data_IF_024199296784
#
_entry.id   IF_024199296784
#
_cell.length_a   1.000
_cell.length_b   1.000
_cell.length_c   1.000
_cell.angle_alpha   90.00
_cell.angle_beta   90.00
_cell.angle_gamma   90.00
#
_symmetry.space_group_name_H-M   'P 1'
#
loop_
_entity.id
_entity.type
_entity.pdbx_description
1 polymer ?
#
# COMPACT_ATOMS: atom_id res chain seq x y z
N UNK A 1 -12.55 -9.91 -26.74
CA UNK A 1 -12.42 -8.79 -26.15
C UNK A 1 -12.66 -9.59 -24.81
N UNK A 2 -12.01 -10.35 -24.11
CA UNK A 2 -12.61 -10.70 -22.20
C UNK A 2 -12.88 -9.64 -21.46
N UNK A 3 -13.46 -9.63 -20.83
CA UNK A 3 -13.61 -8.55 -19.50
C UNK A 3 -12.01 -8.76 -18.81
N UNK A 4 -11.80 -7.26 -18.57
CA UNK A 4 -10.59 -7.32 -17.20
C UNK A 4 -11.21 -8.43 -16.09
N UNK A 5 -9.86 -9.49 -15.98
CA UNK A 5 -10.29 -10.16 -14.77
C UNK A 5 -10.07 -8.73 -13.25
N UNK A 6 -10.85 -8.70 -12.33
CA UNK A 6 -10.44 -8.42 -11.63
C UNK A 6 -9.11 -8.95 -10.35
N UNK A 7 -7.57 -8.29 -10.66
CA UNK A 7 -6.45 -9.36 -10.36
C UNK A 7 -6.82 -8.59 -8.11
N UNK A 8 -8.25 -9.75 -7.82
CA UNK A 8 -7.50 -9.66 -6.46
C UNK A 8 -6.11 -10.27 -5.78
N UNK A 9 -5.35 -9.75 -5.60
CA UNK A 9 -4.20 -10.13 -4.96
C UNK A 9 -4.32 -11.07 -3.61
N UNK A 10 -4.36 -12.16 -3.78
CA UNK A 10 -4.91 -12.83 -1.96
C UNK A 10 -3.30 -13.15 -1.68
N UNK A 11 -3.34 -12.90 -0.44
CA UNK A 11 -2.33 -13.56 0.75
C UNK A 11 -2.60 -14.89 0.76
N UNK A 12 -1.96 -15.76 -0.02
CA UNK A 12 -2.27 -17.62 0.50
C UNK A 12 -1.34 -17.42 2.03
N UNK A 13 -0.45 -17.03 2.61
CA UNK A 13 -0.29 -17.51 3.42
C UNK A 13 -0.93 -17.14 4.94
N UNK A 14 -2.51 -16.15 4.28
CA UNK A 14 -2.53 -15.84 5.35
C UNK A 14 -1.78 -15.20 6.49
N UNK A 15 -0.98 -13.88 6.79
CA UNK A 15 -0.09 -13.72 6.77
C UNK A 15 0.27 -11.86 7.47
N UNK A 16 -0.62 -11.56 6.30
CA UNK A 16 -0.85 -9.93 5.92
C UNK A 16 -1.67 -9.59 7.39
N UNK A 17 -1.38 -8.38 7.94
CA UNK A 17 -2.12 -7.05 8.67
C UNK A 17 -2.74 -6.30 8.33
N UNK A 18 -3.96 -6.32 8.55
CA UNK A 18 -4.92 -4.67 7.68
C UNK A 18 -3.90 -3.61 7.63
N UNK A 19 -4.10 -3.19 6.16
CA UNK A 19 -3.54 -1.80 5.80
C UNK A 19 -4.55 -0.94 5.08
N UNK A 20 -4.56 0.53 6.08
CA UNK A 20 -5.90 1.00 5.48
C UNK A 20 -4.92 2.31 5.25
N UNK A 21 -4.83 2.96 4.17
CA UNK A 21 -4.97 4.54 3.59
C UNK A 21 -6.28 5.19 3.30
N UNK A 22 -5.90 6.13 3.92
CA UNK A 22 -6.46 7.76 3.55
C UNK A 22 -5.87 8.93 2.92
N UNK A 23 -6.13 10.24 2.29
CA UNK A 23 -5.57 11.36 1.53
C UNK A 23 -5.99 12.15 2.49
N UNK A 24 -5.37 13.42 2.14
CA UNK A 24 -5.53 14.39 2.61
C UNK A 24 -6.05 15.57 1.68
N UNK A 25 -6.54 14.82 -0.04
CA UNK A 25 -7.05 15.65 -1.35
C UNK A 25 -8.14 14.14 -1.46
N UNK A 26 -9.55 14.50 -1.40
CA UNK A 26 -10.15 13.79 -1.26
C UNK A 26 -11.07 14.61 -2.97
N UNK A 27 -10.94 15.47 -3.79
CA UNK A 27 -11.12 15.91 -4.78
C UNK A 27 -10.07 16.26 -5.61
N UNK A 28 -10.08 16.62 -6.83
CA UNK A 28 -9.74 16.79 -8.45
C UNK A 28 -9.04 18.07 -8.33
N UNK A 29 -8.04 19.05 -8.22
CA UNK A 29 -7.82 20.49 -8.31
C UNK A 29 -6.65 20.54 -8.87
N UNK A 30 -6.68 21.23 -10.08
CA UNK A 30 -7.70 21.67 -10.73
C UNK A 30 -9.01 20.68 -11.46
N UNK A 31 -10.55 21.23 -11.10
CA UNK A 31 -11.45 20.04 -11.36
C UNK A 31 -11.17 20.03 -12.96
N UNK A 32 -11.51 19.03 -13.75
CA UNK A 32 -11.55 18.65 -15.20
C UNK A 32 -12.52 19.70 -15.73
N UNK A 33 -12.38 20.25 -16.67
CA UNK A 33 -13.19 21.43 -17.54
C UNK A 33 -14.74 20.00 -17.87
N UNK A 34 -15.63 20.65 -17.95
CA UNK A 34 -16.61 19.65 -18.91
C UNK A 34 -16.38 19.27 -20.41
N UNK A 35 -16.92 18.66 -20.62
CA UNK A 35 -16.65 17.57 -21.91
C UNK A 35 -15.14 17.78 -21.97
N UNK A 36 -14.14 17.32 -21.12
CA UNK A 36 -12.56 17.49 -21.28
C UNK A 36 -12.54 16.10 -21.32
N UNK A 37 -11.76 15.53 -22.50
CA UNK A 37 -11.06 14.06 -22.46
C UNK A 37 -9.55 14.34 -22.22
N UNK A 38 -8.65 15.45 -21.41
CA UNK A 38 -7.57 15.63 -20.99
C UNK A 38 -7.54 15.44 -19.71
N UNK A 39 -6.94 14.83 -19.06
CA UNK A 39 -6.66 14.33 -17.49
C UNK A 39 -5.87 15.60 -17.06
N UNK A 40 -5.98 16.11 -16.05
CA UNK A 40 -5.39 17.04 -14.87
C UNK A 40 -3.82 16.67 -15.35
N UNK A 41 -2.91 17.38 -14.87
CA UNK A 41 -1.49 17.37 -14.07
C UNK A 41 -1.72 16.60 -13.08
N UNK A 42 -0.70 15.10 -13.01
CA UNK A 42 -0.78 14.69 -12.08
C UNK A 42 -0.41 15.69 -10.28
N UNK A 43 -0.72 15.72 -9.42
CA UNK A 43 -0.91 16.83 -8.23
C UNK A 43 -0.28 15.42 -7.18
N UNK A 44 0.37 16.25 -6.10
CA UNK A 44 0.90 15.61 -5.12
C UNK A 44 -0.12 14.90 -3.84
N UNK A 45 -0.09 14.31 -3.73
CA UNK A 45 -1.40 13.46 -2.39
C UNK A 45 -0.43 13.04 -1.25
N UNK A 46 -0.68 13.44 -0.19
CA UNK A 46 -0.43 12.26 0.85
C UNK A 46 -1.54 11.39 1.93
N UNK A 47 -1.00 10.33 1.39
CA UNK A 47 -1.31 9.34 2.36
C UNK A 47 -0.88 8.71 3.48
N UNK A 48 -1.94 8.28 4.34
CA UNK A 48 -1.99 8.17 5.51
C UNK A 48 -1.76 6.75 5.76
N UNK A 49 -1.02 6.20 5.90
CA UNK A 49 -0.71 4.09 6.38
C UNK A 49 -0.91 4.02 7.51
N UNK A 50 -1.94 3.28 7.75
CA UNK A 50 -2.48 2.84 9.30
C UNK A 50 -2.12 1.29 9.09
N UNK A 51 -1.40 0.64 9.53
CA UNK A 51 -1.38 -0.66 9.92
C UNK A 51 -2.07 -1.15 11.57
N UNK A 52 -2.76 -2.12 11.56
CA UNK A 52 -3.49 -2.37 12.15
C UNK A 52 -3.38 -4.08 12.92
N UNK A 53 -3.39 -4.20 13.91
CA UNK A 53 -3.58 -6.00 14.32
C UNK A 53 -1.92 -5.80 14.60
N UNK A 54 -1.31 -4.97 15.47
CA UNK A 54 -0.07 -5.38 15.72
C UNK A 54 -0.07 -5.66 16.74
N UNK A 55 0.99 -6.77 17.33
CA UNK A 55 1.34 -7.29 18.44
C UNK A 55 2.66 -7.01 19.14
N UNK A 56 2.50 -6.02 20.71
CA UNK A 56 3.50 -5.82 21.20
C UNK A 56 4.73 -6.85 21.08
N UNK A 57 6.02 -6.62 20.99
CA UNK A 57 7.18 -7.34 20.87
C UNK A 57 7.19 -8.22 19.51
N UNK A 58 6.48 -7.74 18.77
CA UNK A 58 6.42 -8.56 17.08
C UNK A 58 6.93 -7.85 16.28
N UNK A 59 8.02 -8.06 15.86
CA UNK A 59 8.65 -7.33 14.11
C UNK A 59 7.77 -7.37 12.91
N UNK A 60 7.38 -6.51 12.54
CA UNK A 60 6.69 -5.96 11.55
C UNK A 60 7.59 -5.71 9.94
N UNK A 61 7.51 -6.07 9.13
CA UNK A 61 8.21 -5.61 7.65
C UNK A 61 6.61 -5.10 7.58
N UNK A 62 6.73 -3.48 6.61
CA UNK A 62 5.68 -3.11 5.50
C UNK A 62 6.08 -2.61 4.03
N UNK A 63 5.92 -3.32 3.49
CA UNK A 63 6.51 -3.08 1.93
C UNK A 63 5.54 -2.38 1.03
N UNK A 64 6.18 -1.44 0.26
CA UNK A 64 5.40 -0.77 -0.84
C UNK A 64 5.89 -0.80 -2.47
N UNK A 65 5.17 -1.28 -2.37
CA UNK A 65 4.95 -1.99 -4.48
C UNK A 65 4.23 -0.57 -5.21
N UNK A 66 4.65 -0.56 -6.37
CA UNK A 66 4.59 0.47 -7.49
C UNK A 66 3.55 0.02 -8.61
N UNK A 67 3.65 -0.98 -7.87
CA UNK A 67 2.63 -2.12 -9.34
C UNK A 67 1.54 -3.46 -8.86
N UNK A 68 0.90 -3.59 -9.20
CA UNK A 68 -0.13 -4.89 -8.75
C UNK A 68 0.68 -5.56 -8.78
N UNK A 69 1.22 -6.01 -10.63
CA UNK A 69 1.73 -7.02 -10.78
C UNK A 69 3.19 -7.38 -10.16
N UNK A 70 4.14 -6.91 -8.89
CA UNK A 70 4.96 -6.95 -8.31
C UNK A 70 4.55 -7.39 -6.64
N UNK A 71 3.22 -7.49 -6.55
CA UNK A 71 2.76 -7.56 -5.36
C UNK A 71 2.31 -9.50 -4.98
N UNK A 72 3.75 -9.78 -4.35
CA UNK A 72 3.44 -11.16 -4.64
C UNK A 72 2.08 -11.64 -3.86
N UNK A 73 1.89 -13.08 -4.05
CA UNK A 73 0.39 -13.99 -3.53
C UNK A 73 0.84 -14.36 -2.15
N UNK A 74 2.16 -14.59 -1.70
CA UNK A 74 2.74 -15.43 -0.60
C UNK A 74 4.48 -15.25 -0.36
N UNK A 75 4.74 -15.44 0.28
CA UNK A 75 6.55 -15.31 0.86
C UNK A 75 6.92 -13.60 0.11
N UNK A 76 6.58 -12.99 1.17
CA UNK A 76 6.64 -11.34 1.45
C UNK A 76 7.90 -10.83 1.64
N UNK A 77 8.36 -11.44 2.37
CA UNK A 77 9.48 -11.66 3.12
C UNK A 77 10.76 -11.98 2.64
N UNK A 78 10.83 -13.37 2.07
CA UNK A 78 11.82 -13.40 0.92
C UNK A 78 11.55 -13.00 -0.66
N UNK A 79 10.31 -12.43 -0.72
CA UNK A 79 10.28 -11.54 -1.81
C UNK A 79 10.41 -10.16 -1.49
N UNK A 80 11.26 -9.62 -0.67
CA UNK A 80 11.40 -7.67 -0.30
C UNK A 80 11.74 -7.40 -1.37
N UNK A 81 12.49 -8.12 -2.22
CA UNK A 81 13.32 -7.61 -3.78
C UNK A 81 12.28 -7.00 -4.16
N UNK A 82 11.28 -7.33 -4.19
CA UNK A 82 10.08 -6.90 -5.66
C UNK A 82 9.17 -5.49 -4.71
N UNK A 83 9.25 -5.11 -3.84
CA UNK A 83 8.92 -4.03 -3.46
C UNK A 83 9.65 -2.65 -3.63
N UNK A 84 9.17 -1.72 -3.98
CA UNK A 84 9.75 -0.55 -4.43
C UNK A 84 10.52 -0.05 -3.01
N UNK A 85 10.00 -0.02 -1.78
CA UNK A 85 10.15 0.53 -0.68
C UNK A 85 10.03 -0.30 0.52
N UNK A 86 10.39 -0.53 1.51
CA UNK A 86 10.57 -1.06 2.97
C UNK A 86 10.51 -0.51 3.93
N UNK A 87 9.48 -0.47 5.49
CA UNK A 87 10.22 -0.28 6.61
C UNK A 87 9.85 -0.93 7.28
N UNK A 88 10.62 -1.08 8.58
CA UNK A 88 10.63 -1.91 9.79
C UNK A 88 10.07 -1.06 11.07
N UNK A 89 9.02 -2.08 11.10
CA UNK A 89 7.81 -1.47 12.21
C UNK A 89 8.54 -2.33 13.73
N UNK A 90 8.96 -1.78 14.46
CA UNK A 90 9.13 -2.09 16.09
C UNK A 90 7.78 -1.92 16.92
N UNK A 91 7.22 -3.15 16.74
CA UNK A 91 5.83 -2.30 17.84
C UNK A 91 6.13 -3.17 19.61
N UNK A 92 6.65 -1.96 20.12
CA UNK A 92 7.05 -2.16 21.42
C UNK A 92 5.74 -2.16 22.36
N UNK A 93 5.03 -1.41 22.14
CA UNK A 93 3.83 -0.87 22.95
C UNK A 93 2.83 -0.72 21.50
N UNK A 94 1.42 -1.27 21.60
CA UNK A 94 0.34 -0.53 20.84
C UNK A 94 0.15 -1.52 19.80
N UNK A 95 -0.62 -1.55 19.75
CA UNK A 95 -1.84 -2.30 17.84
C UNK A 95 -1.70 -1.94 16.68
N UNK A 96 -1.09 -0.53 16.29
CA UNK A 96 -1.18 0.12 14.88
C UNK A 96 -0.11 1.05 14.71
N UNK A 97 0.10 1.15 13.82
CA UNK A 97 1.55 2.01 13.09
C UNK A 97 1.37 2.77 12.03
N UNK A 98 1.82 4.13 11.97
CA UNK A 98 0.93 5.32 10.86
C UNK A 98 2.13 5.39 10.39
N UNK A 99 2.53 5.64 9.04
CA UNK A 99 3.07 6.04 8.49
C UNK A 99 2.73 6.96 7.21
N UNK A 100 3.43 8.55 6.85
CA UNK A 100 3.17 9.36 6.46
C UNK A 100 3.99 9.38 4.87
N UNK A 101 3.40 9.68 3.83
CA UNK A 101 4.03 9.32 2.48
C UNK A 101 3.38 10.17 1.74
N UNK A 102 4.20 11.13 1.04
CA UNK A 102 3.98 11.78 -0.35
C UNK A 102 4.03 10.92 -1.58
N UNK A 103 2.97 10.93 -2.39
CA UNK A 103 2.80 10.09 -3.77
C UNK A 103 2.58 11.19 -4.19
N UNK A 104 2.20 10.31 -5.94
CA UNK A 104 1.62 11.49 -7.13
C UNK A 104 0.37 11.06 -7.82
N UNK A 105 -0.85 11.91 -8.06
CA UNK A 105 -2.28 10.78 -7.84
C UNK A 105 -1.96 10.35 -9.26
N UNK A 106 -1.15 9.79 -9.97
CA UNK A 106 -0.72 9.10 -11.21
C UNK A 106 0.25 8.16 -10.81
N UNK A 107 0.05 7.79 -9.65
CA UNK A 107 1.40 7.01 -9.42
C UNK A 107 0.59 5.05 -8.57
N UNK A 108 0.87 4.23 -8.77
CA UNK A 108 0.15 3.05 -8.28
C UNK A 108 1.03 2.79 -6.90
N UNK A 109 0.83 3.38 -5.52
CA UNK A 109 1.01 2.86 -4.20
C UNK A 109 0.20 1.27 -3.40
N UNK A 110 0.80 -0.10 -3.35
CA UNK A 110 0.35 -0.81 -2.73
C UNK A 110 0.96 -1.12 -1.77
N UNK A 111 0.43 -1.70 -0.95
CA UNK A 111 0.92 -1.69 0.58
C UNK A 111 0.69 -3.49 1.41
N UNK A 112 1.86 -3.71 2.02
CA UNK A 112 1.14 -5.36 2.54
C UNK A 112 2.40 -5.23 4.36
N UNK A 113 1.53 -5.64 5.15
CA UNK A 113 2.33 -5.59 6.46
C UNK A 113 2.11 -6.85 6.70
N UNK A 114 3.77 -7.77 6.98
CA UNK A 114 3.64 -9.28 7.58
C UNK A 114 4.29 -8.78 9.24
N UNK A 115 4.46 -10.15 9.66
CA UNK A 115 5.66 -10.37 10.71
C UNK A 115 6.62 -10.57 10.04
N UNK A 116 7.95 -10.29 10.37
CA UNK A 116 9.36 -10.47 9.98
C UNK A 116 9.79 -12.20 9.94
N UNK A 117 9.24 -13.14 10.50
CA UNK A 117 8.62 -14.11 10.78
C UNK A 117 8.14 -14.99 9.74
N UNK A 118 7.11 -14.33 9.43
CA UNK A 118 6.48 -14.52 7.89
C UNK A 118 7.21 -15.24 6.25
N UNK A 119 7.14 -16.39 6.12
CA UNK A 119 7.64 -16.83 4.95
C UNK A 119 8.09 -15.09 3.83
#
# INVERSE_FOLDING_TARGET
MGPPLLKWVIDRDGKTLPVRLTTDANEEKPAMGEGSSTRPASAKVNLTVTVSGLKPGVPYNLYRYDSFDNVPESGFNAKASKAEKHWEIDSKEGSTYVLKETIRSDQVAVYRAVPVTAP
#
